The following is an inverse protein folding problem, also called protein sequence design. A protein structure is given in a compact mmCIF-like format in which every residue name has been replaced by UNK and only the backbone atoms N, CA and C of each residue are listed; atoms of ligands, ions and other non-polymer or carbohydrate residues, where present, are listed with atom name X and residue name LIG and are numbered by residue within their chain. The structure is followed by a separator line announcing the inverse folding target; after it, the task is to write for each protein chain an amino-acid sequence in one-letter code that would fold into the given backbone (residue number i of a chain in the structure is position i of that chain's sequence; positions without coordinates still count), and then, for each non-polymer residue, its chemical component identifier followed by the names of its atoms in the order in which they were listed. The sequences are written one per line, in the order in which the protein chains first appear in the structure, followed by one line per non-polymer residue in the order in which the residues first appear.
data_IF_543250692258
#
_entry.id   IF_543250692258
#
_cell.length_a   1.000
_cell.length_b   1.000
_cell.length_c   1.000
_cell.angle_alpha   90.00
_cell.angle_beta   90.00
_cell.angle_gamma   90.00
#
_symmetry.space_group_name_H-M   'P 1'
#
loop_
_entity.id
_entity.type
_entity.pdbx_description
1 polymer ?
#
# COMPACT_ATOMS: atom_id res chain seq x y z
N UNK A 1 -17.35 -17.38 3.93
CA UNK A 1 -16.40 -15.87 4.00
C UNK A 1 -15.68 -15.86 2.63
N UNK A 2 -15.24 -14.65 2.05
CA UNK A 2 -14.26 -14.29 0.94
C UNK A 2 -13.00 -14.89 1.53
N UNK A 3 -12.09 -15.21 1.09
CA UNK A 3 -10.47 -14.76 0.97
C UNK A 3 -10.02 -13.12 0.84
N UNK A 4 -9.17 -13.21 1.32
CA UNK A 4 -8.32 -11.68 1.55
C UNK A 4 -8.12 -11.50 -0.29
N UNK A 5 -7.68 -12.55 -1.16
CA UNK A 5 -7.77 -12.15 -2.29
C UNK A 5 -9.00 -12.02 -3.42
N UNK A 6 -9.62 -12.87 -2.82
CA UNK A 6 -11.16 -13.07 -3.57
C UNK A 6 -11.71 -11.84 -3.09
N UNK A 7 -12.06 -10.92 -1.77
CA UNK A 7 -12.38 -9.89 -1.84
C UNK A 7 -11.83 -8.63 -2.24
N UNK A 8 -10.30 -8.74 -2.57
CA UNK A 8 -9.94 -7.64 -3.54
C UNK A 8 -10.44 -7.74 -4.58
N UNK A 9 -10.14 -9.17 -5.73
CA UNK A 9 -10.65 -9.41 -6.89
C UNK A 9 -11.85 -8.39 -6.93
N UNK A 10 -12.48 -8.20 -5.96
CA UNK A 10 -14.34 -8.02 -6.55
C UNK A 10 -14.27 -6.83 -5.84
N UNK A 11 -13.34 -6.18 -5.74
CA UNK A 11 -13.29 -4.40 -5.17
C UNK A 11 -12.26 -4.17 -6.10
N UNK A 12 -11.50 -4.87 -6.90
CA UNK A 12 -11.00 -4.36 -8.16
C UNK A 12 -11.82 -4.11 -9.47
N UNK A 13 -12.66 -5.49 -9.49
CA UNK A 13 -13.28 -5.34 -10.99
C UNK A 13 -14.67 -4.00 -10.84
N UNK A 14 -15.25 -3.45 -9.51
CA UNK A 14 -16.02 -2.86 -9.33
C UNK A 14 -15.45 -1.08 -9.95
N UNK A 15 -13.87 -1.49 -9.74
CA UNK A 15 -13.20 0.16 -9.86
C UNK A 15 -13.62 0.93 -10.83
N UNK A 16 -13.67 2.11 -11.37
CA UNK A 16 -13.21 2.44 -12.57
C UNK A 16 -12.13 2.24 -13.27
N UNK A 17 -11.91 2.81 -15.09
CA UNK A 17 -10.51 2.84 -15.01
C UNK A 17 -9.49 4.24 -14.39
N UNK A 18 -8.29 3.63 -13.89
CA UNK A 18 -8.06 4.63 -13.24
C UNK A 18 -8.12 4.40 -11.46
N UNK A 19 -8.80 4.08 -11.32
CA UNK A 19 -9.75 3.96 -9.64
C UNK A 19 -8.51 3.13 -8.83
N UNK A 20 -8.81 3.70 -7.81
CA UNK A 20 -7.61 3.54 -6.57
C UNK A 20 -8.09 2.56 -5.62
N UNK A 21 -7.88 1.69 -5.33
CA UNK A 21 -8.17 0.73 -4.34
C UNK A 21 -7.61 0.92 -2.92
N UNK A 22 -7.83 1.41 -1.99
CA UNK A 22 -6.97 2.44 -0.76
C UNK A 22 -7.45 2.05 0.50
N UNK A 23 -6.13 0.53 1.36
CA UNK A 23 -6.25 -0.17 2.38
C UNK A 23 -5.99 0.56 3.52
N UNK A 24 -6.27 0.55 4.18
CA UNK A 24 -5.18 1.28 6.27
C UNK A 24 -5.40 0.24 6.63
N UNK A 25 -3.74 -0.58 7.02
CA UNK A 25 -4.13 -1.61 7.80
C UNK A 25 -3.28 -1.61 9.12
N UNK A 26 -3.40 -1.79 10.14
CA UNK A 26 -3.38 -1.28 11.24
C UNK A 26 -2.53 -2.44 11.95
N UNK A 27 -0.90 -2.28 11.97
CA UNK A 27 -0.35 -3.97 12.19
C UNK A 27 1.05 -3.22 13.81
N UNK A 28 1.79 -4.34 13.99
CA UNK A 28 2.30 -4.28 15.10
C UNK A 28 3.74 -4.29 14.23
N UNK A 29 5.36 -4.28 15.02
CA UNK A 29 6.33 -4.22 14.39
C UNK A 29 6.55 -5.21 13.28
N UNK A 30 5.83 -6.57 13.32
CA UNK A 30 6.57 -7.46 12.44
C UNK A 30 5.80 -7.43 10.99
N UNK A 31 4.92 -6.48 11.13
CA UNK A 31 4.37 -5.94 9.86
C UNK A 31 3.59 -7.38 8.90
N UNK A 32 3.74 -8.69 9.52
CA UNK A 32 2.81 -9.26 9.12
C UNK A 32 1.26 -9.55 8.55
N UNK A 33 0.21 -8.50 9.37
CA UNK A 33 -0.85 -8.09 8.59
C UNK A 33 -0.36 -6.92 7.52
N UNK A 34 0.66 -6.41 7.25
CA UNK A 34 0.50 -5.69 6.30
C UNK A 34 0.93 -6.46 4.70
N UNK A 35 2.45 -7.30 5.09
CA UNK A 35 2.62 -8.23 3.91
C UNK A 35 1.70 -8.80 3.26
N UNK A 36 0.96 -9.72 4.42
CA UNK A 36 -0.38 -10.35 3.58
C UNK A 36 -1.41 -9.83 2.61
N UNK A 37 -1.97 -8.48 3.37
CA UNK A 37 -2.53 -7.51 2.37
C UNK A 37 -1.66 -7.17 1.13
N UNK A 38 -0.91 -6.78 1.20
CA UNK A 38 0.10 -6.50 -0.01
C UNK A 38 0.60 -7.35 -0.57
N UNK A 39 0.63 -8.47 -0.43
CA UNK A 39 0.64 -9.80 -1.32
C UNK A 39 -0.91 -9.76 -1.93
N UNK A 40 -1.81 -9.94 -1.16
CA UNK A 40 -3.22 -10.05 -2.30
C UNK A 40 -3.35 -9.22 -2.64
N UNK A 41 -3.49 -7.91 -2.94
CA UNK A 41 -3.06 -6.72 -3.68
C UNK A 41 -1.77 -7.47 -4.82
N UNK A 42 -1.06 -7.52 -4.51
CA UNK A 42 -0.27 -7.63 -5.98
C UNK A 42 -0.95 -9.02 -6.98
N UNK A 43 -1.88 -9.86 -6.16
CA UNK A 43 -2.32 -10.86 -7.16
C UNK A 43 -3.32 -10.33 -7.74
N UNK A 44 -3.93 -9.03 -7.77
CA UNK A 44 -5.30 -8.48 -8.48
C UNK A 44 -4.98 -7.16 -8.91
N UNK A 45 -3.66 -6.13 -8.28
CA UNK A 45 -3.53 -5.08 -8.94
C UNK A 45 -2.24 -5.32 -10.02
N UNK A 46 -1.86 -4.92 -10.72
CA UNK A 46 -0.70 -4.26 -11.24
C UNK A 46 0.16 -3.59 -10.81
N UNK A 47 -0.13 -2.99 -9.98
CA UNK A 47 0.46 -2.02 -9.28
C UNK A 47 -0.20 -1.28 -8.04
N UNK A 48 1.26 -1.42 -7.07
CA UNK A 48 0.80 -1.65 -5.71
C UNK A 48 1.64 -0.85 -5.23
N UNK A 49 1.23 0.13 -3.97
CA UNK A 49 1.95 1.05 -3.82
C UNK A 49 1.77 1.17 -2.47
N UNK A 50 3.05 1.60 -1.18
CA UNK A 50 2.63 1.55 0.27
C UNK A 50 3.40 2.56 0.74
N UNK A 51 2.53 3.32 1.41
CA UNK A 51 2.98 4.20 2.20
C UNK A 51 2.88 4.34 4.14
N UNK A 52 3.91 4.69 4.63
CA UNK A 52 3.54 4.48 6.10
C UNK A 52 5.16 5.43 6.93
N UNK A 53 4.75 5.52 7.97
CA UNK A 53 5.84 6.25 8.98
C UNK A 53 7.10 5.35 8.47
N UNK A 54 7.98 6.17 8.56
CA UNK A 54 9.40 5.73 8.77
C UNK A 54 9.98 4.16 9.82
N UNK A 55 9.62 5.07 10.97
CA UNK A 55 9.48 3.99 11.95
C UNK A 55 8.79 2.99 11.96
N UNK A 56 7.60 3.02 11.62
CA UNK A 56 6.74 1.59 11.00
C UNK A 56 7.77 0.98 9.93
N UNK A 57 8.12 1.49 9.40
CA UNK A 57 8.37 0.40 8.52
C UNK A 57 9.63 -0.53 9.00
N UNK A 58 10.20 0.65 9.64
CA UNK A 58 11.79 -0.09 10.79
C UNK A 58 11.42 -1.13 11.21
N UNK A 59 10.19 -1.39 11.90
CA UNK A 59 9.96 -2.17 12.78
C UNK A 59 10.18 -1.86 13.93
N UNK A 60 10.59 -0.59 14.22
CA UNK A 60 10.14 -0.05 15.42
C UNK A 60 9.01 0.43 16.02
N UNK A 61 8.02 0.32 15.63
CA UNK A 61 6.40 0.87 16.03
C UNK A 61 5.30 0.40 16.16
N UNK A 62 4.52 0.21 16.64
CA UNK A 62 3.26 -0.30 15.79
C UNK A 62 2.54 0.96 15.78
N UNK A 63 1.39 1.05 14.00
CA UNK A 63 0.81 1.73 13.32
C UNK A 63 0.16 1.66 12.51
N UNK A 64 -0.12 2.57 11.21
CA UNK A 64 -0.81 1.95 10.41
C UNK A 64 0.32 2.13 9.39
N UNK A 65 0.18 1.14 8.14
CA UNK A 65 0.62 1.36 6.96
C UNK A 65 -0.95 1.63 5.94
N UNK A 66 -0.50 1.90 4.61
CA UNK A 66 -1.42 2.63 3.78
C UNK A 66 -0.97 1.87 2.45
N UNK A 67 -1.73 0.82 1.84
CA UNK A 67 -1.86 -0.26 0.94
C UNK A 67 -2.64 0.42 0.06
N UNK A 68 -2.30 0.89 -1.41
CA UNK A 68 -3.09 1.03 -2.23
C UNK A 68 -2.75 0.62 -4.06
N UNK A 69 -3.86 0.09 -4.21
CA UNK A 69 -3.61 -0.61 -5.62
C UNK A 69 -4.41 -0.25 -6.99
N UNK A 70 -3.66 -0.28 -7.47
CA UNK A 70 -4.33 0.50 -8.85
C UNK A 70 -3.94 -0.46 -10.44
N UNK A 71 -5.08 -0.35 -11.52
CA UNK A 71 -4.68 -1.25 -12.97
C UNK A 71 -3.95 -0.23 -13.61
N UNK A 72 -3.91 1.33 -13.01
CA UNK A 72 -3.28 2.17 -14.02
C UNK A 72 -1.59 2.74 -13.24
N UNK A 73 -0.68 2.94 -13.61
CA UNK A 73 0.44 3.35 -13.30
C UNK A 73 0.52 4.31 -11.94
N UNK A 74 1.22 3.62 -11.00
CA UNK A 74 1.45 4.67 -9.73
C UNK A 74 3.38 5.31 -9.62
N UNK A 75 2.89 6.13 -8.98
CA UNK A 75 4.23 6.95 -9.16
C UNK A 75 5.73 5.99 -9.00
N UNK A 76 6.74 6.27 -9.27
CA UNK A 76 7.71 6.00 -8.55
C UNK A 76 8.52 6.46 -7.79
N UNK A 77 9.38 5.92 -7.04
CA UNK A 77 9.26 6.26 -5.49
C UNK A 77 10.32 7.21 -5.41
N UNK A 78 10.56 8.72 -5.13
CA UNK A 78 11.25 9.21 -5.63
C UNK A 78 10.90 10.52 -6.03
N UNK A 79 9.70 10.07 -6.85
CA UNK A 79 9.36 11.29 -7.75
C UNK A 79 8.42 12.97 -6.86
N UNK A 80 8.40 13.73 -7.30
CA UNK A 80 7.20 14.60 -6.99
C UNK A 80 6.04 13.98 -6.69
N UNK A 81 5.01 13.47 -7.64
CA UNK A 81 4.20 12.76 -7.71
C UNK A 81 4.08 11.64 -6.31
N UNK A 82 4.92 10.72 -5.91
CA UNK A 82 5.12 10.40 -4.67
C UNK A 82 4.97 10.80 -3.28
N UNK A 83 5.97 12.08 -3.33
CA UNK A 83 5.99 12.63 -2.20
C UNK A 83 4.39 13.19 -2.13
N UNK A 84 4.17 13.90 -3.02
CA UNK A 84 2.37 14.53 -3.07
C UNK A 84 1.26 13.28 -2.42
N UNK A 85 1.42 12.08 -2.77
CA UNK A 85 0.80 10.95 -2.47
C UNK A 85 0.70 10.69 -0.75
N UNK A 86 2.26 10.56 -0.70
CA UNK A 86 2.40 10.10 0.98
C UNK A 86 1.60 11.15 1.08
N UNK A 87 2.36 12.67 1.65
CA UNK A 87 1.58 13.74 1.88
C UNK A 87 -0.19 13.61 2.33
N UNK A 88 -0.26 13.63 1.01
CA UNK A 88 -1.95 13.27 0.85
C UNK A 88 -2.87 12.36 1.87
N UNK A 89 -2.07 10.64 1.89
CA UNK A 89 -2.53 9.83 2.56
C UNK A 89 -2.19 9.95 4.01
N UNK A 90 -1.09 10.28 4.52
CA UNK A 90 -0.24 10.65 6.26
C UNK A 90 -0.98 11.79 6.62
N UNK A 91 -1.65 12.61 5.61
CA UNK A 91 -1.65 13.99 6.40
C UNK A 91 -0.79 14.93 6.69
N UNK A 92 0.23 14.84 6.54
CA UNK A 92 1.48 15.42 5.85
C UNK A 92 2.31 15.68 7.60
N UNK A 93 1.78 15.48 8.36
CA UNK A 93 2.11 15.76 9.84
C UNK A 93 3.09 14.74 10.39
N UNK A 94 3.63 13.85 9.46
CA UNK A 94 4.87 13.09 9.72
C UNK A 94 6.09 12.39 8.48
N UNK A 95 7.02 12.40 8.51
CA UNK A 95 7.68 11.84 7.65
C UNK A 95 7.05 10.57 7.50
N UNK A 96 6.99 10.04 6.05
CA UNK A 96 6.69 9.17 5.96
C UNK A 96 7.62 8.45 4.51
N UNK A 97 7.44 7.49 3.99
CA UNK A 97 7.84 6.33 3.01
C UNK A 97 7.26 6.08 2.29
N UNK A 98 7.19 6.61 0.94
CA UNK A 98 6.61 5.85 0.29
C UNK A 98 7.39 4.84 -1.08
N UNK A 99 6.94 3.60 -1.14
CA UNK A 99 7.45 2.32 -1.36
C UNK A 99 6.74 2.08 -2.63
N UNK A 100 7.23 2.00 -4.12
CA UNK A 100 6.40 1.80 -5.36
C UNK A 100 6.06 0.58 -5.28
N UNK A 101 5.63 -0.36 -6.52
CA UNK A 101 5.48 -1.37 -6.93
C UNK A 101 6.74 -2.47 -6.79
N UNK A 102 7.91 -1.91 -7.40
CA UNK A 102 9.11 -3.15 -7.04
C UNK A 102 9.19 -3.11 -6.06
N UNK A 103 9.24 -1.97 -4.76
CA UNK A 103 9.75 -2.51 -3.24
C UNK A 103 8.49 -2.68 -3.03
N UNK A 104 7.51 -2.78 -3.29
CA UNK A 104 5.96 -3.04 -2.55
C UNK A 104 5.84 -4.74 -3.33
N UNK A 105 6.81 -5.34 -4.02
CA UNK A 105 6.84 -6.63 -4.08
C UNK A 105 8.17 -7.61 -3.15
N UNK A 106 8.65 -6.77 -3.08
CA UNK A 106 10.46 -7.11 -2.28
C UNK A 106 9.55 -7.13 -0.90
N UNK A 107 8.67 -6.44 -0.43
CA UNK A 107 8.09 -6.04 0.73
C UNK A 107 7.29 -7.16 1.18
N UNK A 108 6.36 -7.74 -0.01
CA UNK A 108 5.49 -9.09 0.50
C UNK A 108 5.63 -10.33 0.33
N UNK A 109 7.70 -10.32 -0.34
CA UNK A 109 8.16 -11.39 0.03
C UNK A 109 7.74 -12.13 -1.57
#
# INVERSE_FOLDING_TARGET
ALTTVEFTRTVAESLAPGGLYILNCGDGPALTGARAEASALLEVFEYVCIVADSAMLKGRRRGNVIIAGSHAPLPEAGSVQAAAISRELMGGGVPAQYWDTARARQFAG
#
